data_IF_211672441530
#
_entry.id   IF_211672441530
#
_cell.length_a   1.000
_cell.length_b   1.000
_cell.length_c   1.000
_cell.angle_alpha   90.00
_cell.angle_beta   90.00
_cell.angle_gamma   90.00
#
_symmetry.space_group_name_H-M   'P 1'
#
loop_
_entity.id
_entity.type
_entity.pdbx_description
1 polymer ?
#
# COMPACT_ATOMS: atom_id res chain seq x y z
N UNK A 1 -28.10 -13.60 -41.42
CA UNK A 1 -28.08 -13.62 -39.68
C UNK A 1 -27.02 -14.24 -38.89
N UNK A 2 -25.83 -13.35 -39.05
CA UNK A 2 -24.59 -13.68 -38.21
C UNK A 2 -24.60 -12.74 -37.26
N UNK A 3 -24.41 -14.29 -36.16
CA UNK A 3 -24.69 -13.81 -34.62
C UNK A 3 -23.08 -13.10 -34.64
N UNK A 4 -22.71 -12.43 -34.04
CA UNK A 4 -21.41 -11.99 -33.72
C UNK A 4 -21.36 -13.04 -32.33
N UNK A 5 -20.20 -13.02 -32.13
CA UNK A 5 -19.25 -14.17 -30.90
C UNK A 5 -19.75 -12.80 -29.79
N UNK A 6 -20.25 -13.55 -28.83
CA UNK A 6 -20.03 -13.20 -27.30
C UNK A 6 -18.71 -13.11 -27.00
N UNK A 7 -18.71 -11.83 -26.25
CA UNK A 7 -16.98 -11.62 -26.07
C UNK A 7 -16.92 -12.93 -24.84
N UNK A 8 -15.56 -13.53 -24.72
CA UNK A 8 -15.44 -14.47 -23.88
C UNK A 8 -15.02 -14.30 -22.79
N UNK A 9 -15.94 -14.49 -21.70
CA UNK A 9 -15.60 -14.22 -20.05
C UNK A 9 -14.49 -14.57 -19.79
N UNK A 10 -13.28 -13.39 -20.17
CA UNK A 10 -12.01 -13.67 -19.48
C UNK A 10 -12.16 -14.29 -18.40
N UNK A 11 -11.38 -15.07 -18.20
CA UNK A 11 -10.82 -16.19 -17.10
C UNK A 11 -10.26 -14.88 -15.78
N UNK A 12 -10.92 -14.38 -15.17
CA UNK A 12 -10.60 -13.13 -14.44
C UNK A 12 -9.32 -13.42 -13.03
N UNK A 13 -8.42 -13.97 -13.37
CA UNK A 13 -8.09 -14.60 -12.08
C UNK A 13 -7.82 -13.43 -10.80
N UNK A 14 -8.54 -13.70 -9.48
CA UNK A 14 -8.69 -12.76 -8.04
C UNK A 14 -7.62 -12.75 -7.68
N UNK A 15 -6.78 -11.51 -7.49
CA UNK A 15 -6.08 -11.68 -6.83
C UNK A 15 -6.57 -10.76 -5.25
N UNK A 16 -6.08 -11.29 -4.11
CA UNK A 16 -6.72 -10.87 -2.76
C UNK A 16 -5.14 -10.32 -2.23
N UNK A 17 -5.54 -8.65 -2.14
CA UNK A 17 -4.39 -8.18 -1.44
C UNK A 17 -5.19 -7.44 0.23
N UNK A 18 -4.58 -8.39 1.49
CA UNK A 18 -5.02 -7.63 2.55
C UNK A 18 -4.98 -6.07 2.35
N UNK A 19 -5.57 -4.67 3.24
CA UNK A 19 -5.58 -3.73 3.32
C UNK A 19 -3.65 -2.96 3.80
N UNK A 20 -3.38 -3.90 4.24
CA UNK A 20 -1.91 -3.81 5.19
C UNK A 20 -0.86 -3.92 3.62
N UNK A 21 -1.23 -4.53 2.57
CA UNK A 21 -0.03 -4.91 1.58
C UNK A 21 -0.11 -3.78 0.44
N UNK A 22 -1.35 -2.91 0.68
CA UNK A 22 -1.04 -1.23 -0.16
C UNK A 22 -0.53 -0.54 0.74
N UNK A 23 0.44 0.44 -0.14
CA UNK A 23 1.14 1.81 0.55
C UNK A 23 0.09 2.74 0.39
N UNK A 24 -0.36 2.75 -1.06
CA UNK A 24 -0.92 3.75 -1.85
C UNK A 24 -1.51 3.37 -2.56
N UNK A 25 -2.79 4.37 -3.17
CA UNK A 25 -3.13 4.36 -4.10
C UNK A 25 -3.16 6.00 -5.16
N UNK A 26 -3.25 5.81 -6.42
CA UNK A 26 -3.68 6.53 -7.31
C UNK A 26 -4.62 7.01 -8.21
N UNK A 27 -5.45 7.41 -8.65
CA UNK A 27 -6.46 7.62 -9.72
C UNK A 27 -6.20 8.46 -10.66
N UNK A 28 -6.36 8.58 -12.21
CA UNK A 28 -6.16 8.65 -13.01
C UNK A 28 -7.46 9.12 -13.54
N UNK A 29 -8.40 10.33 -13.05
CA UNK A 29 -9.78 10.62 -13.22
C UNK A 29 -10.44 10.37 -15.01
N UNK A 30 -9.41 11.10 -15.77
CA UNK A 30 -9.61 11.03 -16.65
C UNK A 30 -9.98 9.68 -17.54
N UNK A 31 -8.73 9.18 -17.43
CA UNK A 31 -9.15 7.92 -17.88
C UNK A 31 -9.49 6.59 -17.02
N UNK A 32 -10.02 7.06 -16.14
CA UNK A 32 -10.32 6.02 -15.08
C UNK A 32 -9.48 4.73 -14.78
N UNK A 33 -7.88 4.97 -14.55
CA UNK A 33 -7.05 4.11 -14.06
C UNK A 33 -6.68 4.23 -13.02
N UNK A 34 -6.83 3.48 -11.97
CA UNK A 34 -6.24 3.13 -10.58
C UNK A 34 -5.04 2.97 -10.56
N UNK A 35 -4.07 3.39 -10.06
CA UNK A 35 -2.82 2.89 -9.86
C UNK A 35 -2.64 2.30 -8.18
N UNK A 36 -2.43 1.01 -7.90
CA UNK A 36 -2.14 0.85 -6.89
C UNK A 36 -0.40 0.38 -6.54
N UNK A 37 0.05 1.09 -5.51
CA UNK A 37 1.39 0.75 -4.96
C UNK A 37 1.36 -0.24 -3.80
N UNK A 38 1.87 -1.59 -3.90
CA UNK A 38 2.06 -1.90 -3.04
C UNK A 38 3.37 -2.37 -2.08
N UNK A 39 3.30 -2.89 -1.09
CA UNK A 39 4.30 -2.35 0.29
C UNK A 39 5.47 -3.20 -0.43
N UNK A 40 5.34 -4.43 -1.17
CA UNK A 40 6.45 -5.37 -1.69
C UNK A 40 6.88 -4.09 -2.83
N UNK A 41 6.54 -3.05 -3.19
CA UNK A 41 7.55 -2.05 -3.79
C UNK A 41 6.72 -1.97 -5.31
N UNK A 42 5.71 -3.37 -6.23
CA UNK A 42 5.22 -3.50 -6.95
C UNK A 42 4.12 -2.51 -7.19
N UNK A 43 3.36 -2.22 -8.59
CA UNK A 43 2.65 -1.84 -8.85
C UNK A 43 1.09 -2.53 -9.71
N UNK A 44 0.05 -2.16 -9.64
CA UNK A 44 -1.24 -2.63 -10.32
C UNK A 44 -1.90 -1.58 -11.06
N UNK A 45 -2.06 -1.99 -12.16
CA UNK A 45 -3.10 -0.95 -13.10
C UNK A 45 -4.02 -1.26 -13.07
N UNK A 46 -5.52 -0.60 -12.53
CA UNK A 46 -6.55 -0.97 -12.70
C UNK A 46 -7.74 -0.47 -13.33
N UNK A 47 -8.57 -0.58 -14.41
CA UNK A 47 -9.05 0.38 -15.31
C UNK A 47 -10.55 -0.29 -14.58
N UNK A 48 -10.95 0.98 -13.87
CA UNK A 48 -12.09 1.03 -13.32
C UNK A 48 -13.63 1.07 -14.47
N UNK A 49 -14.35 0.08 -14.28
CA UNK A 49 -15.14 -0.31 -15.21
C UNK A 49 -16.63 0.66 -14.98
N UNK A 50 -16.42 1.37 -13.98
CA UNK A 50 -17.29 2.69 -13.91
C UNK A 50 -16.77 4.38 -13.70
N UNK A 51 -16.25 4.83 -14.30
CA UNK A 51 -15.59 6.25 -14.80
C UNK A 51 -16.26 6.90 -13.88
N UNK A 52 -17.92 6.96 -14.04
CA UNK A 52 -18.47 8.24 -13.06
C UNK A 52 -18.21 7.99 -11.08
N UNK A 53 -18.29 6.85 -10.57
CA UNK A 53 -18.25 6.57 -9.58
C UNK A 53 -16.20 6.68 -9.24
N UNK A 54 -15.81 6.60 -10.35
CA UNK A 54 -14.28 5.69 -10.00
C UNK A 54 -13.66 7.36 -9.08
N UNK A 55 -13.93 8.36 -8.48
CA UNK A 55 -13.54 9.13 -7.76
C UNK A 55 -13.86 8.88 -6.40
N UNK A 56 -15.38 8.37 -6.17
CA UNK A 56 -15.43 7.65 -5.36
C UNK A 56 -15.15 6.62 -4.67
N UNK A 57 -15.08 5.91 -5.37
CA UNK A 57 -13.96 4.44 -5.04
C UNK A 57 -13.04 5.18 -4.42
N UNK A 58 -11.67 5.61 -5.20
CA UNK A 58 -10.40 5.73 -4.67
C UNK A 58 -10.34 6.50 -3.23
N UNK A 59 -11.36 7.61 -2.78
CA UNK A 59 -11.68 7.49 -1.77
C UNK A 59 -12.13 6.64 -0.98
N UNK A 60 -12.71 5.49 -0.69
CA UNK A 60 -13.04 4.56 0.29
C UNK A 60 -11.62 3.67 0.16
N UNK A 61 -11.22 3.66 -0.93
CA UNK A 61 -10.42 2.83 -1.17
C UNK A 61 -9.21 3.17 0.12
N UNK A 62 -8.69 4.76 -0.10
CA UNK A 62 -8.03 5.34 0.48
C UNK A 62 -8.44 5.61 2.09
N UNK A 63 -9.48 5.66 2.28
CA UNK A 63 -9.94 5.58 3.96
C UNK A 63 -9.66 3.65 4.20
N UNK A 64 -10.20 3.20 3.42
CA UNK A 64 -9.68 1.65 4.00
C UNK A 64 -8.26 1.64 4.57
N UNK A 65 -7.75 1.82 3.63
CA UNK A 65 -6.17 1.52 3.87
C UNK A 65 -5.28 3.02 4.30
N UNK A 66 -5.74 3.51 5.06
CA UNK A 66 -5.55 4.55 5.81
C UNK A 66 -6.20 4.32 7.37
N UNK A 67 -7.25 3.50 7.25
CA UNK A 67 -8.31 2.98 9.03
C UNK A 67 -6.92 1.87 8.50
N UNK A 68 -6.30 0.91 8.05
CA UNK A 68 -5.25 0.05 9.01
C UNK A 68 -3.97 0.18 9.36
N UNK A 69 -3.72 1.93 9.01
CA UNK A 69 -2.47 2.39 10.27
C UNK A 69 -2.41 2.85 11.26
N UNK A 70 -2.12 2.24 12.38
CA UNK A 70 -2.15 2.92 13.62
C UNK A 70 -1.48 3.99 13.89
N UNK A 71 -0.22 3.51 13.11
CA UNK A 71 0.50 4.90 13.52
C UNK A 71 1.76 4.85 12.43
N UNK A 72 2.37 5.81 12.51
CA UNK A 72 3.66 6.03 10.91
C UNK A 72 4.57 6.83 11.44
N UNK A 73 5.89 6.57 11.29
CA UNK A 73 6.98 7.59 11.47
C UNK A 73 7.56 7.59 9.81
N UNK A 74 8.26 8.38 8.76
CA UNK A 74 8.96 8.69 8.28
C UNK A 74 10.58 9.58 8.64
N UNK A 75 11.63 8.57 8.17
CA UNK A 75 12.83 8.18 8.47
C UNK A 75 13.70 8.57 7.32
N UNK A 76 14.30 9.92 7.40
CA UNK A 76 15.35 10.50 6.86
C UNK A 76 16.54 9.84 6.56
N UNK A 77 17.07 9.43 5.56
CA UNK A 77 18.22 8.73 5.53
C UNK A 77 19.47 9.40 5.54
N UNK A 78 20.48 9.47 5.84
CA UNK A 78 22.17 10.15 5.79
C UNK A 78 22.33 11.04 4.23
N UNK A 79 21.96 9.20 3.45
CA UNK A 79 22.70 9.65 2.52
C UNK A 79 21.60 10.21 1.06
N UNK A 80 20.62 10.57 1.96
CA UNK A 80 19.32 10.44 1.39
C UNK A 80 18.35 10.14 0.79
N UNK A 81 17.23 10.13 0.39
CA UNK A 81 16.08 9.29 0.68
C UNK A 81 15.05 9.47 1.83
N UNK A 82 14.08 8.54 1.68
CA UNK A 82 13.41 8.11 3.32
C UNK A 82 12.80 6.57 3.12
N UNK A 83 12.49 6.76 4.22
CA UNK A 83 12.31 5.16 4.83
C UNK A 83 10.79 5.16 5.48
N UNK A 84 9.68 4.81 5.10
CA UNK A 84 8.45 4.92 6.13
C UNK A 84 7.89 3.19 7.04
N UNK A 85 8.13 3.86 8.34
CA UNK A 85 7.67 2.92 9.33
C UNK A 85 6.65 2.94 9.35
N UNK A 86 5.82 2.02 9.47
CA UNK A 86 3.98 2.19 9.72
C UNK A 86 3.53 0.85 10.91
N UNK A 87 2.98 1.13 11.68
CA UNK A 87 2.43 0.15 12.40
C UNK A 87 1.19 -0.06 12.14
N UNK A 88 0.79 -1.47 11.65
CA UNK A 88 -0.68 -1.64 10.76
C UNK A 88 -0.96 -2.48 11.94
N UNK A 89 -2.54 -2.58 11.65
CA UNK A 89 -3.97 -3.53 11.94
C UNK A 89 -4.10 -4.44 10.80
N UNK A 90 -3.88 -5.61 10.77
CA UNK A 90 -4.49 -6.47 10.01
C UNK A 90 -6.14 -6.98 9.96
N UNK A 91 -6.14 -7.56 8.92
CA UNK A 91 -7.67 -8.36 8.72
C UNK A 91 -8.32 -8.53 10.21
N UNK A 92 -7.40 -9.34 10.94
CA UNK A 92 -7.34 -10.26 12.49
C UNK A 92 -8.02 -9.01 13.33
N UNK A 93 -7.31 -7.79 13.61
CA UNK A 93 -6.94 -6.94 14.47
C UNK A 93 -5.41 -7.00 15.53
N UNK A 94 -4.61 -7.80 14.52
CA UNK A 94 -3.52 -7.91 14.70
C UNK A 94 -2.57 -6.64 14.64
N UNK A 95 -1.54 -6.42 15.39
CA UNK A 95 -0.21 -5.49 15.13
C UNK A 95 0.82 -5.62 14.60
N UNK A 96 0.97 -5.19 13.17
CA UNK A 96 2.42 -5.53 12.75
C UNK A 96 2.61 -4.29 12.60
N UNK A 97 4.62 -3.96 12.59
CA UNK A 97 5.11 -3.18 11.43
C UNK A 97 5.77 -3.43 10.41
N UNK A 98 5.88 -2.47 9.63
CA UNK A 98 5.86 -2.31 8.16
C UNK A 98 7.17 -1.90 7.77
N UNK A 99 8.15 -2.02 7.35
CA UNK A 99 9.31 -0.94 6.63
C UNK A 99 8.89 -0.75 4.98
N UNK A 100 8.98 0.15 4.66
CA UNK A 100 8.22 0.81 3.13
C UNK A 100 9.46 1.60 3.05
N UNK A 101 10.48 1.34 2.03
CA UNK A 101 11.48 1.83 1.33
C UNK A 101 11.04 2.67 0.07
N UNK A 102 11.62 3.64 -0.59
CA UNK A 102 11.96 4.26 -1.79
C UNK A 102 12.32 3.61 -3.31
N UNK A 103 13.02 2.18 -2.67
CA UNK A 103 13.08 1.66 -3.80
C UNK A 103 14.47 1.41 -4.00
N UNK A 104 15.08 2.55 -3.62
CA UNK A 104 16.80 2.71 -3.83
C UNK A 104 17.30 2.32 -3.06
N UNK A 105 16.69 2.56 -1.25
CA UNK A 105 17.52 2.58 -0.40
C UNK A 105 17.80 0.81 0.40
N UNK A 106 18.93 1.04 0.21
CA UNK A 106 19.54 -0.46 0.67
C UNK A 106 19.61 -0.68 2.40
N UNK A 107 17.74 -1.37 2.91
CA UNK A 107 17.63 -1.67 3.72
C UNK A 107 18.62 -2.95 4.82
N UNK A 108 19.26 -3.39 4.40
CA UNK A 108 20.67 -3.87 5.07
C UNK A 108 21.48 -3.57 5.13
N UNK A 109 21.82 -2.17 4.84
CA UNK A 109 22.93 -1.19 5.44
C UNK A 109 22.83 -1.08 7.01
N UNK A 110 23.81 -1.63 7.69
CA UNK A 110 23.84 -1.52 9.43
C UNK A 110 23.49 0.30 9.82
N UNK A 111 24.09 0.93 9.21
CA UNK A 111 23.15 2.53 9.43
C UNK A 111 21.79 2.28 9.24
N UNK A 112 21.55 2.15 8.17
CA UNK A 112 20.20 2.17 7.71
C UNK A 112 18.95 1.35 8.47
N UNK A 113 19.28 0.46 8.96
CA UNK A 113 18.93 -0.40 9.62
C UNK A 113 18.79 -0.30 11.24
N UNK A 114 19.82 0.03 11.68
CA UNK A 114 19.74 0.75 13.25
C UNK A 114 18.90 1.98 13.08
N UNK A 115 18.54 2.86 12.62
CA UNK A 115 17.52 3.70 11.93
C UNK A 115 16.00 3.17 12.16
N UNK A 116 16.04 2.07 11.09
CA UNK A 116 14.87 1.61 10.76
C UNK A 116 14.22 1.07 12.37
N UNK A 117 15.38 0.32 12.59
CA UNK A 117 14.89 -0.62 14.24
C UNK A 117 14.44 0.50 14.93
N UNK A 118 15.05 1.60 15.23
CA UNK A 118 14.88 2.49 15.98
C UNK A 118 13.51 3.14 15.88
N UNK A 119 12.91 3.22 14.48
CA UNK A 119 11.34 3.71 14.03
C UNK A 119 10.71 2.99 14.51
N UNK A 120 11.01 1.60 14.56
CA UNK A 120 9.90 0.41 14.76
C UNK A 120 9.74 0.23 16.00
N UNK A 121 10.76 0.40 16.71
CA UNK A 121 10.50 0.38 18.39
C UNK A 121 9.30 2.04 19.06
N UNK A 122 9.43 2.74 17.94
CA UNK A 122 8.83 4.22 18.58
C UNK A 122 7.36 3.87 17.98
N UNK A 123 7.28 3.90 16.91
CA UNK A 123 5.81 3.31 16.01
C UNK A 123 5.08 2.15 17.58
N UNK A 124 5.80 1.26 17.82
CA UNK A 124 5.43 -0.16 18.67
C UNK A 124 5.34 0.03 19.96
N UNK A 125 5.97 1.31 20.22
CA UNK A 125 6.16 2.09 21.90
C UNK A 125 4.96 3.03 21.80
N UNK A 126 4.95 3.40 20.76
CA UNK A 126 3.44 4.52 20.54
C UNK A 126 1.79 3.63 20.83
N UNK A 127 1.87 2.54 21.04
CA UNK A 127 0.62 1.56 20.69
C UNK A 127 0.86 0.89 22.12
N UNK A 128 2.01 0.96 22.86
CA UNK A 128 1.98 -0.29 24.27
C UNK A 128 2.55 -1.04 23.80
N UNK A 129 2.76 -1.59 22.61
CA UNK A 129 3.74 -3.16 22.40
C UNK A 129 4.86 -2.98 22.66
N UNK A 130 6.19 -3.87 23.24
CA UNK A 130 7.29 -4.14 23.19
C UNK A 130 7.94 -3.47 22.06
N UNK A 131 8.80 -3.04 22.08
CA UNK A 131 10.14 -2.76 21.01
C UNK A 131 11.27 -4.11 20.76
#
# INVERSE_FOLDING_TARGET
MHVAPEPAEADATIERHPWTDVDRASLEAESAVLTVHLVSGSTRALALADPEHSVRFAQVLRERVQSSVVHSEVVSLPAGGVVKVALRRDENGELLSQVIGDGRTNLADPTVAALVDAAERRVRGAAGLPG
#
